data_IF_958923064260
#
_entry.id   IF_958923064260
#
_cell.length_a   1.000
_cell.length_b   1.000
_cell.length_c   1.000
_cell.angle_alpha   90.00
_cell.angle_beta   90.00
_cell.angle_gamma   90.00
#
_symmetry.space_group_name_H-M   'P 1'
#
loop_
_entity.id
_entity.type
_entity.pdbx_description
1 polymer ?
#
# COMPACT_ATOMS: atom_id res chain seq x y z
N UNK A 1 -0.83 5.36 23.43
CA UNK A 1 -0.74 4.67 22.37
C UNK A 1 -0.40 3.71 21.80
N UNK A 2 -0.47 2.67 20.92
CA UNK A 2 -0.01 1.79 20.19
C UNK A 2 0.39 1.68 19.00
N UNK A 3 1.92 1.61 18.58
CA UNK A 3 2.06 1.93 17.09
C UNK A 3 2.13 0.07 16.95
N UNK A 4 1.14 0.25 16.13
CA UNK A 4 1.31 -1.53 14.72
C UNK A 4 2.05 -0.91 13.55
N UNK A 5 2.88 -1.77 13.44
CA UNK A 5 4.16 -2.00 12.52
C UNK A 5 4.27 -3.43 11.81
N UNK A 6 3.27 -3.22 10.56
CA UNK A 6 3.27 -4.93 9.64
C UNK A 6 3.99 -4.39 8.36
N UNK A 7 4.93 -5.52 7.95
CA UNK A 7 5.51 -5.74 6.28
C UNK A 7 4.78 -6.06 5.69
N UNK A 8 4.18 -6.27 4.40
CA UNK A 8 3.57 -6.43 3.35
C UNK A 8 4.41 -6.83 2.44
N UNK A 9 4.25 -7.75 1.85
CA UNK A 9 5.14 -8.20 0.45
C UNK A 9 3.48 -7.77 -0.68
N UNK A 10 2.84 -7.34 -1.83
CA UNK A 10 2.53 -7.17 -2.67
C UNK A 10 3.25 -7.98 -3.56
N UNK A 11 2.09 -8.47 -4.91
CA UNK A 11 2.41 -8.57 -6.02
C UNK A 11 1.05 -8.29 -7.14
N UNK A 12 1.57 -7.64 -7.92
CA UNK A 12 -0.02 -6.82 -8.56
C UNK A 12 0.12 -6.73 -9.70
N UNK A 13 -1.09 -5.83 -10.49
CA UNK A 13 -0.88 -5.57 -12.25
C UNK A 13 -1.05 -3.97 -11.99
N UNK A 14 -0.70 -3.52 -13.05
CA UNK A 14 -1.00 -2.21 -12.98
C UNK A 14 -2.10 -2.09 -14.61
N UNK A 15 -2.55 -1.56 -14.47
CA UNK A 15 -3.79 -1.69 -16.01
C UNK A 15 -4.02 -0.24 -16.38
N UNK A 16 -3.56 0.29 -17.52
CA UNK A 16 -3.64 1.54 -17.94
C UNK A 16 -5.57 1.92 -18.44
N UNK A 17 -5.93 3.19 -18.24
CA UNK A 17 -7.21 3.60 -17.95
C UNK A 17 -6.88 4.18 -19.30
N UNK A 18 -8.57 3.46 -20.30
CA UNK A 18 -8.75 3.51 -21.70
C UNK A 18 -8.92 4.79 -22.06
N UNK A 19 -8.19 6.23 -22.89
CA UNK A 19 -8.64 7.89 -23.11
C UNK A 19 -7.90 8.28 -21.85
N UNK A 20 -7.45 7.84 -20.85
CA UNK A 20 -7.08 8.97 -19.46
C UNK A 20 -5.98 8.74 -19.82
N UNK A 21 -4.94 9.76 -20.61
CA UNK A 21 -3.13 9.44 -20.44
C UNK A 21 -2.80 9.49 -19.28
N UNK A 22 -1.79 8.69 -18.69
CA UNK A 22 -1.19 8.91 -17.48
C UNK A 22 -2.08 7.98 -16.24
N UNK A 23 -3.18 7.97 -16.59
CA UNK A 23 -4.05 6.89 -15.55
C UNK A 23 -4.03 5.44 -15.25
N UNK A 24 -3.56 4.83 -14.26
CA UNK A 24 -3.64 3.66 -14.53
C UNK A 24 -4.89 3.09 -12.84
N UNK A 25 -5.01 2.01 -12.72
CA UNK A 25 -5.30 0.81 -11.56
C UNK A 25 -4.77 -0.05 -11.53
N UNK A 26 -4.55 -0.32 -10.40
CA UNK A 26 -3.32 -1.45 -9.52
C UNK A 26 -4.01 -1.95 -8.62
N UNK A 27 -4.24 -3.07 -8.71
CA UNK A 27 -4.47 -4.47 -8.03
C UNK A 27 -3.36 -5.36 -7.47
N UNK A 28 -3.16 -5.98 -6.37
CA UNK A 28 -2.50 -6.67 -5.90
C UNK A 28 -2.65 -7.21 -4.61
N UNK A 29 -2.51 -8.58 -4.29
CA UNK A 29 -2.51 -9.31 -3.24
C UNK A 29 -0.89 -9.89 -2.46
N UNK A 30 -0.86 -9.95 -1.57
CA UNK A 30 0.43 -10.45 -0.36
C UNK A 30 0.40 -10.66 0.61
N UNK A 31 1.09 -11.69 1.24
CA UNK A 31 1.01 -11.95 2.57
C UNK A 31 1.60 -10.59 3.75
N UNK A 32 0.86 -10.23 4.74
CA UNK A 32 1.54 -9.94 6.15
C UNK A 32 3.22 -10.68 6.25
N UNK A 33 3.94 -9.95 6.18
CA UNK A 33 5.27 -11.16 6.54
C UNK A 33 5.70 -10.97 7.61
N UNK A 34 5.54 -9.44 8.42
CA UNK A 34 5.74 -9.62 9.81
C UNK A 34 5.14 -8.02 10.46
N UNK A 35 4.50 -8.50 11.34
CA UNK A 35 3.72 -7.88 12.72
C UNK A 35 4.34 -7.46 14.10
N UNK A 36 4.28 -6.20 14.29
CA UNK A 36 4.52 -5.67 15.76
C UNK A 36 4.11 -4.68 16.34
N UNK A 37 3.92 -4.86 17.03
CA UNK A 37 2.64 -3.86 18.45
C UNK A 37 4.13 -3.77 19.54
N UNK A 38 4.33 -1.94 19.42
CA UNK A 38 4.61 -1.37 20.87
C UNK A 38 4.51 -1.77 21.95
N UNK A 39 3.26 -1.43 22.61
CA UNK A 39 2.76 -2.09 23.24
C UNK A 39 1.14 -1.87 23.66
N UNK A 40 0.70 -2.88 24.35
CA UNK A 40 1.46 -4.26 25.01
C UNK A 40 1.22 -5.41 23.81
N UNK A 41 2.18 -6.07 23.85
CA UNK A 41 2.59 -6.91 22.69
C UNK A 41 0.92 -7.96 22.44
N UNK A 42 0.48 -8.59 23.46
CA UNK A 42 -0.36 -8.96 23.82
C UNK A 42 -1.78 -8.31 22.73
N UNK A 43 -2.31 -7.26 23.09
CA UNK A 43 -3.18 -6.47 21.94
C UNK A 43 -3.76 -7.24 20.91
N UNK A 44 -2.49 -7.09 19.81
CA UNK A 44 -2.74 -7.31 18.35
C UNK A 44 -1.94 -8.59 18.75
N UNK A 45 -2.66 -10.10 18.60
CA UNK A 45 -2.37 -11.10 18.25
C UNK A 45 -3.00 -11.48 16.98
N UNK A 46 -3.80 -11.08 16.43
CA UNK A 46 -4.71 -11.15 14.95
C UNK A 46 -4.02 -11.32 14.18
N UNK A 47 -4.09 -12.37 12.86
CA UNK A 47 -3.54 -12.04 11.18
C UNK A 47 -4.90 -11.65 10.49
N UNK A 48 -4.39 -11.70 9.24
CA UNK A 48 -5.10 -11.28 8.30
C UNK A 48 -5.74 -12.98 8.12
N UNK A 49 -6.63 -13.38 7.48
CA UNK A 49 -7.55 -14.49 6.86
C UNK A 49 -6.72 -14.88 5.87
N UNK A 50 -5.75 -14.49 5.24
CA UNK A 50 -5.36 -15.07 3.97
C UNK A 50 -4.68 -13.63 3.99
N UNK A 51 -4.68 -13.16 2.07
CA UNK A 51 -3.36 -12.28 1.53
C UNK A 51 -4.62 -10.53 1.93
N UNK A 52 -3.52 -10.24 2.31
CA UNK A 52 -3.75 -8.71 2.62
C UNK A 52 -4.14 -8.09 0.68
N UNK A 53 -5.13 -7.25 0.22
CA UNK A 53 -5.66 -7.05 -1.06
C UNK A 53 -5.62 -5.23 -1.12
N UNK A 54 -4.69 -4.63 -1.90
CA UNK A 54 -4.74 -3.55 -2.41
C UNK A 54 -5.66 -3.28 -3.82
N UNK A 55 -6.33 -2.16 -3.71
CA UNK A 55 -6.39 -1.55 -5.30
C UNK A 55 -7.00 -0.14 -5.54
N UNK A 56 -6.00 0.42 -6.14
CA UNK A 56 -5.64 1.97 -6.45
C UNK A 56 -5.85 2.69 -7.58
N UNK A 57 -6.16 3.97 -7.45
CA UNK A 57 -5.83 4.72 -8.36
C UNK A 57 -4.35 5.38 -8.69
N UNK A 58 -4.29 5.42 -9.55
CA UNK A 58 -2.39 5.87 -10.12
C UNK A 58 -2.48 6.38 -11.21
N UNK A 59 -1.93 7.85 -11.19
CA UNK A 59 -1.84 9.16 -12.32
C UNK A 59 0.19 9.48 -12.07
N UNK A 60 0.32 8.82 -13.55
CA UNK A 60 1.66 9.48 -13.46
C UNK A 60 2.15 10.47 -14.58
N UNK A 61 2.98 11.01 -14.23
CA UNK A 61 3.50 12.04 -15.46
C UNK A 61 5.04 12.45 -14.49
N UNK A 62 5.67 12.91 -15.90
CA UNK A 62 7.29 12.92 -15.95
C UNK A 62 8.06 12.29 -14.09
N UNK A 63 7.62 11.01 -14.41
CA UNK A 63 8.42 10.61 -13.42
C UNK A 63 7.90 10.43 -12.15
N UNK A 64 6.91 10.92 -11.68
CA UNK A 64 6.71 11.40 -10.43
C UNK A 64 5.05 10.49 -11.15
N UNK A 65 4.52 10.28 -9.35
CA UNK A 65 3.25 9.45 -9.62
C UNK A 65 2.03 9.44 -8.00
N UNK A 66 1.23 9.62 -8.36
CA UNK A 66 -0.32 10.40 -7.43
C UNK A 66 -0.75 8.60 -7.05
N UNK A 67 -1.24 8.44 -6.13
CA UNK A 67 -1.99 7.22 -5.64
C UNK A 67 -3.39 7.04 -4.99
N UNK A 68 -4.03 6.60 -4.94
CA UNK A 68 -5.03 6.50 -3.67
C UNK A 68 -5.65 5.17 -4.07
N UNK A 69 -6.57 4.46 -2.96
CA UNK A 69 -6.89 3.67 -2.76
C UNK A 69 -7.64 3.23 -1.31
N UNK A 70 -7.57 1.54 -1.72
CA UNK A 70 -8.05 0.83 -0.48
C UNK A 70 -7.17 -0.48 -0.10
N UNK A 71 -6.53 -0.85 1.15
CA UNK A 71 -6.00 -1.49 1.43
C UNK A 71 -6.98 -2.40 2.15
N UNK A 72 -7.37 -4.12 2.05
CA UNK A 72 -7.81 -4.93 2.80
C UNK A 72 -7.37 -5.59 3.64
N UNK A 73 -7.70 -6.01 4.83
CA UNK A 73 -7.27 -6.96 5.85
C UNK A 73 -7.63 -7.88 5.94
N UNK A 74 -8.32 -9.04 5.29
CA UNK A 74 -9.22 -9.79 5.77
C UNK A 74 -9.82 -10.42 7.02
N UNK A 75 -10.72 -10.04 7.83
CA UNK A 75 -11.43 -9.86 8.72
C UNK A 75 -11.17 -9.19 9.97
N UNK A 76 -10.07 -8.23 9.42
CA UNK A 76 -9.62 -7.29 10.65
C UNK A 76 -10.22 -5.60 10.32
N UNK A 77 -10.21 -5.74 8.47
CA UNK A 77 -10.61 -4.50 8.46
C UNK A 77 -9.94 -3.51 7.12
N UNK A 78 -10.42 -2.32 7.18
CA UNK A 78 -9.51 -1.65 5.64
C UNK A 78 -8.88 -0.37 6.41
N UNK A 79 -7.94 0.08 5.32
CA UNK A 79 -7.43 1.56 5.28
C UNK A 79 -8.38 2.29 3.80
N UNK A 80 -8.25 3.59 4.19
CA UNK A 80 -8.19 4.15 2.50
C UNK A 80 -7.02 5.26 2.79
N UNK A 81 -5.95 5.28 1.65
CA UNK A 81 -5.09 6.20 1.59
C UNK A 81 -4.71 6.66 0.72
N UNK A 82 -4.12 7.92 0.73
CA UNK A 82 -3.81 9.14 -0.53
C UNK A 82 -2.28 8.89 -0.61
N UNK A 83 -1.89 9.98 -1.27
CA UNK A 83 0.04 9.63 -1.31
C UNK A 83 -0.66 11.90 -1.47
N UNK A 84 0.19 12.32 -0.06
CA UNK A 84 0.01 13.76 0.06
C UNK A 84 1.42 14.10 -0.68
N UNK A 85 2.07 13.61 -1.67
CA UNK A 85 2.88 14.01 -2.05
C UNK A 85 3.26 13.34 -3.23
N UNK A 86 3.84 13.53 -4.35
CA UNK A 86 4.04 12.74 -5.11
C UNK A 86 4.96 11.51 -4.78
N UNK A 87 5.12 10.32 -5.20
CA UNK A 87 6.24 9.27 -5.39
C UNK A 87 6.83 9.63 -6.81
N UNK A 88 8.32 8.84 -7.10
CA UNK A 88 9.19 8.64 -7.81
C UNK A 88 9.00 7.40 -8.62
N UNK A 89 9.03 7.55 -9.54
CA UNK A 89 9.44 6.09 -10.60
C UNK A 89 10.61 6.53 -11.35
N UNK A 90 11.27 5.29 -11.58
CA UNK A 90 12.58 5.27 -12.65
C UNK A 90 12.69 3.96 -13.80
N UNK A 91 12.70 4.79 -15.22
CA UNK A 91 12.42 3.29 -16.11
C UNK A 91 14.36 2.96 -16.11
N UNK A 92 14.24 1.92 -16.46
CA UNK A 92 15.23 0.92 -16.57
C UNK A 92 15.56 1.22 -18.63
N UNK A 93 16.36 0.66 -19.00
CA UNK A 93 16.69 0.38 -20.43
C UNK A 93 16.57 -0.14 -20.74
N UNK A 94 16.19 -1.62 -20.04
CA UNK A 94 15.18 -2.88 -20.20
C UNK A 94 13.55 -2.92 -20.24
N UNK A 95 13.31 -1.56 -19.76
CA UNK A 95 11.78 -1.21 -20.14
C UNK A 95 11.08 -1.92 -18.20
N UNK A 96 12.29 -2.26 -17.78
CA UNK A 96 11.99 -1.99 -15.69
C UNK A 96 11.93 -0.88 -15.52
N UNK A 97 11.03 -0.74 -13.76
CA UNK A 97 11.09 0.38 -13.50
C UNK A 97 11.49 0.17 -11.72
N UNK A 98 11.56 0.99 -11.06
CA UNK A 98 11.61 0.75 -9.34
C UNK A 98 11.44 2.30 -8.86
N UNK A 99 10.64 2.20 -7.84
CA UNK A 99 10.20 3.44 -7.34
C UNK A 99 10.03 3.49 -5.99
N UNK A 100 9.45 4.50 -5.55
CA UNK A 100 8.83 4.46 -3.80
C UNK A 100 7.63 6.13 -3.62
N UNK A 101 7.21 5.59 -2.66
CA UNK A 101 6.07 6.76 -2.35
C UNK A 101 5.61 6.51 -0.98
N UNK A 102 5.58 7.45 -0.45
CA UNK A 102 4.36 7.44 0.76
C UNK A 102 2.53 8.16 0.86
N UNK A 103 1.99 7.35 1.53
CA UNK A 103 0.82 7.36 1.67
C UNK A 103 0.38 7.69 3.11
N UNK A 104 -0.48 8.55 3.22
CA UNK A 104 -1.07 8.62 4.34
C UNK A 104 -2.33 7.63 4.69
N UNK A 105 -2.74 7.68 6.00
CA UNK A 105 -4.40 7.16 6.05
C UNK A 105 -5.08 8.01 6.56
N UNK A 106 -6.53 8.36 5.47
CA UNK A 106 -7.41 8.97 5.49
C UNK A 106 -8.53 8.35 6.90
N UNK A 107 -8.76 6.93 6.49
CA UNK A 107 -9.78 6.79 7.44
C UNK A 107 -9.18 4.81 7.17
N UNK A 108 -10.15 3.89 8.71
CA UNK A 108 -10.30 2.65 8.77
C UNK A 108 -11.16 2.15 8.65
N UNK A 109 -11.30 1.11 9.08
CA UNK A 109 -12.50 0.40 9.19
C UNK A 109 -12.39 -0.94 10.14
N UNK A 110 -13.11 -1.50 10.70
CA UNK A 110 -13.05 -2.44 11.85
C UNK A 110 -12.25 -2.68 12.64
N UNK A 111 -11.08 -3.50 13.05
CA UNK A 111 -10.13 -3.06 13.83
C UNK A 111 -9.44 -1.62 13.76
N UNK A 112 -9.21 -1.27 12.29
CA UNK A 112 -8.80 0.11 12.02
C UNK A 112 -9.31 1.42 12.23
N UNK A 113 -10.71 1.07 12.90
CA UNK A 113 -11.23 2.50 12.52
C UNK A 113 -10.79 3.30 13.98
N UNK A 114 -10.75 4.47 13.12
CA UNK A 114 -10.21 6.26 14.27
C UNK A 114 -8.46 6.00 13.84
N UNK A 115 -7.38 4.45 13.13
CA UNK A 115 -6.67 4.74 13.03
C UNK A 115 -5.61 5.73 12.39
N UNK A 116 -4.96 6.50 12.90
CA UNK A 116 -3.44 7.17 11.79
C UNK A 116 -2.26 6.67 11.50
N UNK A 117 -1.75 6.87 10.28
CA UNK A 117 -0.44 6.30 10.18
C UNK A 117 -0.01 6.33 8.66
N UNK A 118 1.04 6.03 8.22
CA UNK A 118 1.68 6.40 7.55
C UNK A 118 2.22 4.88 6.78
N UNK A 119 2.06 5.11 5.11
CA UNK A 119 2.26 3.84 4.56
C UNK A 119 3.28 3.70 3.83
N UNK A 120 4.06 3.22 3.64
CA UNK A 120 5.78 3.59 2.74
C UNK A 120 5.75 2.32 1.65
N UNK A 121 5.72 2.55 0.73
CA UNK A 121 5.89 1.41 -0.94
C UNK A 121 7.42 1.43 -1.73
N UNK A 122 7.97 0.85 -1.71
CA UNK A 122 8.82 0.21 -2.40
C UNK A 122 8.65 -0.31 -3.46
N UNK A 123 8.65 -0.45 -4.70
CA UNK A 123 8.32 -1.30 -5.73
C UNK A 123 9.29 -1.68 -7.16
N UNK A 124 9.26 -2.51 -7.78
CA UNK A 124 9.92 -2.87 -8.81
C UNK A 124 9.09 -3.45 -9.70
N UNK A 125 8.43 -2.92 -11.19
CA UNK A 125 8.10 -2.95 -12.30
C UNK A 125 8.29 -3.80 -13.23
N UNK A 126 7.88 -4.65 -14.20
CA UNK A 126 8.08 -5.25 -15.25
C UNK A 126 7.64 -3.87 -16.12
N UNK A 127 7.96 -4.76 -17.81
CA UNK A 127 7.71 -4.13 -18.46
C UNK A 127 6.25 -4.21 -19.21
N UNK A 128 5.58 -5.12 -18.71
CA UNK A 128 3.92 -5.46 -18.91
C UNK A 128 2.97 -4.72 -18.01
N UNK A 129 3.65 -4.52 -16.89
CA UNK A 129 2.98 -3.32 -15.92
C UNK A 129 2.96 -4.38 -14.60
N UNK A 130 3.44 -5.75 -14.55
CA UNK A 130 3.38 -6.49 -13.00
C UNK A 130 4.35 -5.78 -12.23
N UNK A 131 4.46 -6.10 -11.19
CA UNK A 131 4.86 -5.22 -9.88
C UNK A 131 5.28 -5.85 -8.67
N UNK A 132 6.07 -6.32 -7.76
CA UNK A 132 6.01 -5.96 -6.23
C UNK A 132 6.77 -5.11 -5.58
N UNK A 133 5.49 -4.86 -4.79
CA UNK A 133 5.71 -3.65 -3.85
C UNK A 133 6.09 -4.50 -2.27
N UNK A 134 7.00 -4.07 -1.55
CA UNK A 134 7.29 -4.09 -0.31
C UNK A 134 6.70 -2.58 0.84
N UNK A 135 5.26 -2.84 1.29
CA UNK A 135 4.78 -2.12 2.21
C UNK A 135 5.28 -2.13 3.44
N UNK A 136 5.52 -0.68 4.28
CA UNK A 136 5.85 -0.83 5.93
C UNK A 136 4.58 -0.09 6.20
N UNK A 137 3.99 -0.46 7.16
CA UNK A 137 2.61 -0.07 7.84
C UNK A 137 3.02 0.57 9.29
N UNK A 138 3.36 2.23 9.62
CA UNK A 138 3.44 2.50 10.40
C UNK A 138 2.11 3.00 11.57
N UNK A 139 0.96 2.25 12.30
CA UNK A 139 -0.28 2.67 12.45
C UNK A 139 -0.39 3.26 14.01
N UNK A 140 -1.10 4.03 13.88
CA UNK A 140 -1.15 4.72 15.33
C UNK A 140 -2.79 4.22 15.99
N UNK A 141 -2.69 2.90 16.77
CA UNK A 141 -4.10 2.40 17.06
C UNK A 141 -5.01 3.39 17.70
N UNK A 142 -6.42 3.18 17.65
CA UNK A 142 -7.12 3.94 18.50
C UNK A 142 -7.04 3.63 19.73
N UNK A 143 -7.09 3.44 21.04
CA UNK A 143 -7.02 2.99 22.71
C UNK A 143 -8.65 2.42 22.39
#
# INVERSE_FOLDING_TARGET
MKVLTMLVEFRGQGTAVENSPGFSVSEAAGPVKSISLTQPADVWSEHPAGDVRMKTRVFTSEGRFWESGEIIFPQLGSLVIDSPAPGTVHQRSDGSSYGSITWRVLSGSGRFEGVQGIVTGNFTGDPKGGFIDHQVYNLLLAS
#
